data_IF_085051947131
#
_entry.id   IF_085051947131
#
_cell.length_a   1.000
_cell.length_b   1.000
_cell.length_c   1.000
_cell.angle_alpha   90.00
_cell.angle_beta   90.00
_cell.angle_gamma   90.00
#
_symmetry.space_group_name_H-M   'P 1'
#
loop_
_entity.id
_entity.type
_entity.pdbx_description
1 polymer ?
#
# COMPACT_ATOMS: atom_id res chain seq x y z
N UNK A 1 2.07 20.76 -12.58
CA UNK A 1 1.51 19.89 -11.46
C UNK A 1 2.65 18.46 -10.89
N UNK A 2 3.40 18.42 -10.08
CA UNK A 2 4.34 17.59 -9.67
C UNK A 2 3.31 16.16 -9.33
N UNK A 3 3.72 15.12 -9.85
CA UNK A 3 3.09 13.74 -9.47
C UNK A 3 3.27 13.38 -8.03
N UNK A 4 2.49 12.96 -7.37
CA UNK A 4 2.09 12.31 -6.20
C UNK A 4 3.12 10.92 -6.18
N UNK A 5 4.01 11.12 -5.32
CA UNK A 5 4.85 9.76 -4.92
C UNK A 5 4.35 8.79 -3.99
N UNK A 6 4.94 7.45 -4.42
CA UNK A 6 4.18 6.57 -3.82
C UNK A 6 4.81 5.18 -4.28
N UNK A 7 5.29 4.59 -2.70
CA UNK A 7 5.64 3.60 -2.63
C UNK A 7 5.31 2.06 -2.55
N UNK A 8 5.61 1.21 -3.42
CA UNK A 8 5.06 0.35 -4.26
C UNK A 8 6.05 -1.22 -3.91
N UNK A 9 5.46 -1.96 -3.31
CA UNK A 9 6.35 -3.70 -3.39
C UNK A 9 5.75 -4.82 -2.69
N UNK A 10 6.39 -5.71 -3.01
CA UNK A 10 5.32 -7.00 -2.21
C UNK A 10 6.49 -7.47 -0.76
N UNK A 11 5.09 -7.90 -0.05
CA UNK A 11 5.85 -7.71 1.60
C UNK A 11 6.13 -9.08 1.66
N UNK A 12 6.92 -9.29 3.10
CA UNK A 12 7.50 -10.58 3.37
C UNK A 12 8.49 -11.30 2.68
N UNK A 13 8.32 -12.68 2.52
CA UNK A 13 9.07 -13.76 1.75
C UNK A 13 8.85 -14.12 0.99
N UNK A 14 7.26 -13.28 0.36
CA UNK A 14 6.81 -13.31 -1.17
C UNK A 14 7.94 -12.94 -2.02
N UNK A 15 8.11 -13.93 -3.35
CA UNK A 15 8.30 -13.45 -4.58
C UNK A 15 8.14 -13.78 -5.75
N UNK A 16 6.81 -13.24 -5.65
CA UNK A 16 5.97 -13.01 -6.88
C UNK A 16 6.19 -11.55 -7.21
N UNK A 17 6.64 -11.92 -8.96
CA UNK A 17 6.83 -10.36 -9.23
C UNK A 17 5.54 -9.59 -10.36
N UNK A 18 5.47 -10.91 -11.20
CA UNK A 18 4.82 -10.14 -12.08
C UNK A 18 2.77 -9.33 -12.00
N UNK A 19 2.63 -9.52 -10.64
CA UNK A 19 2.01 -8.45 -10.27
C UNK A 19 2.29 -7.55 -9.61
N UNK A 20 3.47 -7.77 -9.30
CA UNK A 20 4.41 -5.77 -8.88
C UNK A 20 4.56 -5.79 -9.97
N UNK A 21 5.16 -5.69 -11.32
CA UNK A 21 4.95 -5.55 -12.41
C UNK A 21 4.09 -5.08 -12.93
N UNK A 22 3.17 -5.04 -13.34
CA UNK A 22 1.69 -4.63 -13.58
C UNK A 22 1.09 -3.55 -12.67
N UNK A 23 1.60 -3.65 -11.72
CA UNK A 23 1.10 -2.51 -10.92
C UNK A 23 1.73 -1.72 -10.76
N UNK A 24 3.05 -1.80 -10.74
CA UNK A 24 4.16 -0.25 -11.21
C UNK A 24 3.85 0.00 -12.65
N UNK A 25 3.79 -0.56 -14.06
CA UNK A 25 3.36 0.15 -14.92
C UNK A 25 1.72 0.57 -14.88
N UNK A 26 0.84 0.04 -14.16
CA UNK A 26 -0.80 0.38 -14.07
C UNK A 26 -0.21 1.92 -13.60
N UNK A 27 -0.09 2.15 -12.18
CA UNK A 27 -0.02 3.19 -11.62
C UNK A 27 0.94 4.61 -12.06
N UNK A 28 2.28 3.92 -12.72
CA UNK A 28 2.85 5.00 -13.60
C UNK A 28 2.20 5.30 -14.84
N UNK A 29 1.81 4.98 -15.36
CA UNK A 29 0.78 5.06 -16.30
C UNK A 29 -0.32 6.26 -16.33
N UNK A 30 -1.01 6.24 -15.14
CA UNK A 30 -1.71 7.23 -14.33
C UNK A 30 -0.91 8.49 -13.92
N UNK A 31 0.19 8.20 -14.02
CA UNK A 31 1.07 9.62 -13.36
C UNK A 31 1.68 9.95 -12.03
N UNK A 32 1.47 8.71 -11.31
CA UNK A 32 2.21 8.74 -10.17
C UNK A 32 3.47 8.53 -10.31
N UNK A 33 4.49 9.28 -9.20
CA UNK A 33 5.57 8.89 -9.48
C UNK A 33 5.92 7.39 -8.61
N UNK A 34 6.51 6.36 -9.01
CA UNK A 34 6.33 4.86 -8.36
C UNK A 34 7.70 4.82 -7.65
N UNK A 35 8.18 4.19 -6.78
CA UNK A 35 9.12 4.08 -5.79
C UNK A 35 8.79 2.57 -5.47
N UNK A 36 9.61 1.96 -6.61
CA UNK A 36 9.13 0.39 -6.72
C UNK A 36 10.47 -0.93 -5.81
N UNK A 37 10.00 -0.83 -4.95
CA UNK A 37 10.94 -1.88 -4.41
C UNK A 37 11.24 -3.27 -4.45
N UNK A 38 10.49 -3.66 -5.21
CA UNK A 38 9.80 -5.05 -5.76
C UNK A 38 9.46 -6.03 -4.81
N UNK A 39 10.06 -7.06 -4.61
CA UNK A 39 9.71 -8.32 -3.64
C UNK A 39 10.02 -7.99 -2.74
N UNK A 40 9.83 -9.21 -2.08
CA UNK A 40 10.45 -9.73 -0.20
C UNK A 40 10.59 -8.33 0.62
N UNK A 41 9.83 -7.53 0.75
CA UNK A 41 10.07 -6.16 1.14
C UNK A 41 9.91 -6.14 2.41
N UNK A 42 10.40 -5.68 3.67
CA UNK A 42 10.19 -5.48 5.08
C UNK A 42 9.28 -4.53 5.36
N UNK A 43 8.69 -4.26 6.06
CA UNK A 43 7.72 -2.87 7.04
C UNK A 43 8.82 -2.11 6.55
N UNK A 44 10.22 -2.30 7.06
CA UNK A 44 11.03 -1.21 7.39
C UNK A 44 11.24 -0.24 5.98
N UNK A 45 11.83 -1.45 5.28
CA UNK A 45 11.73 -1.11 4.19
C UNK A 45 11.04 0.03 2.95
N UNK A 46 10.36 -0.77 3.36
CA UNK A 46 8.53 0.69 2.59
C UNK A 46 8.91 2.24 3.33
N UNK A 47 9.21 1.86 5.01
CA UNK A 47 9.05 2.98 5.54
C UNK A 47 10.45 4.26 5.29
N UNK A 48 11.28 3.57 5.06
CA UNK A 48 12.44 4.01 4.66
C UNK A 48 12.53 4.57 3.54
N UNK A 49 11.76 3.88 2.57
CA UNK A 49 11.54 4.29 1.31
C UNK A 49 10.96 5.36 1.14
N UNK A 50 9.74 5.75 1.67
CA UNK A 50 8.80 6.37 2.06
C UNK A 50 9.37 7.79 2.51
N UNK A 51 10.09 7.73 3.53
CA UNK A 51 10.59 8.98 4.31
C UNK A 51 11.63 9.54 3.32
N UNK A 52 12.88 8.73 2.60
CA UNK A 52 13.62 9.22 1.75
C UNK A 52 13.36 9.95 0.75
N UNK A 53 11.70 9.28 -0.09
CA UNK A 53 11.32 9.71 -1.62
C UNK A 53 10.02 11.40 -0.99
N UNK A 54 9.86 11.34 0.42
CA UNK A 54 9.09 11.85 0.55
C UNK A 54 7.38 11.58 0.27
N UNK A 55 7.17 10.25 0.25
CA UNK A 55 5.81 9.48 -0.33
C UNK A 55 4.96 9.61 0.13
N UNK A 56 3.68 10.12 -0.35
CA UNK A 56 2.60 10.28 0.03
C UNK A 56 1.71 8.87 0.76
N UNK A 57 2.34 7.85 -0.20
CA UNK A 57 1.34 6.53 0.21
C UNK A 57 2.14 5.23 -0.04
N UNK A 58 2.06 4.54 0.87
CA UNK A 58 2.47 3.08 0.33
C UNK A 58 1.52 1.88 0.16
N UNK A 59 2.01 1.44 -0.93
CA UNK A 59 1.11 -0.18 -1.24
C UNK A 59 1.86 -1.26 -1.06
N UNK A 60 1.18 -2.01 -0.35
CA UNK A 60 1.75 -3.12 0.02
C UNK A 60 0.98 -4.18 -0.58
N UNK A 61 1.41 -5.15 -1.09
CA UNK A 61 0.53 -6.26 -1.93
C UNK A 61 1.33 -7.56 -1.41
N UNK A 62 0.59 -8.34 -1.74
CA UNK A 62 0.78 -9.83 -1.16
C UNK A 62 0.22 -10.63 -1.82
N UNK A 63 0.81 -11.98 -2.59
CA UNK A 63 0.30 -12.73 -3.10
C UNK A 63 -0.29 -14.31 -3.12
N UNK A 64 0.77 -14.08 -1.50
CA UNK A 64 0.82 -16.24 -0.70
C UNK A 64 0.03 -15.92 -0.15
N UNK A 65 -0.79 -15.07 0.65
CA UNK A 65 -1.46 -15.14 1.88
C UNK A 65 -1.65 -15.28 3.30
N UNK A 66 -0.01 -14.92 3.18
CA UNK A 66 0.40 -14.24 4.52
C UNK A 66 0.56 -12.75 4.74
N UNK A 67 -0.38 -11.86 4.43
CA UNK A 67 -0.69 -10.57 4.17
C UNK A 67 -0.78 -9.84 5.65
N UNK A 68 -1.79 -10.69 6.12
CA UNK A 68 -1.75 -9.93 7.75
C UNK A 68 -1.16 -10.73 8.87
N UNK A 69 -0.08 -11.50 8.69
CA UNK A 69 0.71 -11.70 9.47
C UNK A 69 2.31 -10.59 9.27
N UNK A 70 2.73 -10.53 8.38
CA UNK A 70 3.37 -9.36 7.32
C UNK A 70 3.02 -8.08 7.83
N UNK A 71 1.92 -8.07 7.44
CA UNK A 71 1.07 -6.13 7.83
C UNK A 71 0.88 -5.95 9.03
N UNK A 72 0.95 -7.28 9.97
CA UNK A 72 0.75 -6.54 11.58
C UNK A 72 2.01 -5.72 12.11
N UNK A 73 1.52 -4.36 12.86
CA UNK A 73 1.87 -3.35 13.35
C UNK A 73 2.22 -2.64 12.37
N UNK A 74 2.18 -2.67 11.58
CA UNK A 74 3.19 -1.43 10.09
C UNK A 74 2.40 -0.36 10.56
N UNK A 75 1.10 0.06 10.81
CA UNK A 75 0.84 1.53 10.87
C UNK A 75 1.48 2.06 12.18
N UNK A 76 1.79 1.70 13.47
CA UNK A 76 2.45 1.33 14.56
C UNK A 76 3.52 2.30 14.11
N UNK A 77 4.39 1.05 13.28
CA UNK A 77 5.31 1.79 13.02
C UNK A 77 6.32 2.60 12.14
N UNK A 78 4.80 2.80 11.26
CA UNK A 78 5.00 4.35 10.72
C UNK A 78 4.94 5.38 11.32
N UNK A 79 3.57 5.41 12.60
CA UNK A 79 3.50 6.42 13.49
C UNK A 79 4.78 6.62 14.12
N UNK A 80 5.77 5.39 14.57
CA UNK A 80 7.09 5.79 15.24
C UNK A 80 8.17 6.35 14.46
N UNK A 81 8.06 6.15 13.14
CA UNK A 81 8.70 7.43 12.43
C UNK A 81 8.63 8.64 12.03
N UNK A 82 7.73 8.71 12.26
CA UNK A 82 7.18 10.10 12.04
C UNK A 82 6.36 10.14 10.68
N UNK A 83 5.89 8.84 10.49
CA UNK A 83 4.75 8.86 9.11
C UNK A 83 3.54 8.58 9.56
N UNK A 84 2.86 9.26 10.86
CA UNK A 84 1.11 8.88 10.97
C UNK A 84 0.37 9.47 10.12
N UNK A 85 0.10 10.24 9.38
CA UNK A 85 -0.87 10.58 7.85
C UNK A 85 -0.07 9.52 6.55
N UNK A 86 0.92 8.80 6.46
CA UNK A 86 1.10 8.29 5.12
C UNK A 86 -0.32 7.55 4.98
N UNK A 87 -0.53 7.77 3.65
CA UNK A 87 -1.95 6.73 3.21
C UNK A 87 -1.70 5.27 2.82
N UNK A 88 -1.76 4.11 3.65
CA UNK A 88 -1.48 3.01 3.82
C UNK A 88 -2.37 1.99 2.66
N UNK A 89 -2.33 1.31 1.65
CA UNK A 89 -3.04 0.68 1.17
C UNK A 89 -2.51 -1.09 1.01
N UNK A 90 -3.72 -2.18 1.29
CA UNK A 90 -2.92 -3.36 1.12
C UNK A 90 -3.50 -3.82 0.01
N UNK A 91 -3.40 -4.70 -0.60
CA UNK A 91 -4.17 -5.43 -2.33
C UNK A 91 -2.95 -6.73 -2.36
N UNK A 92 -3.88 -7.68 -3.03
CA UNK A 92 -3.35 -8.87 -2.84
C UNK A 92 -4.48 -10.03 -2.59
N UNK A 93 -3.50 -11.16 -2.71
CA UNK A 93 -4.05 -12.31 -1.96
C UNK A 93 -3.47 -12.22 -0.26
N UNK A 94 -4.49 -11.41 0.45
CA UNK A 94 -4.36 -11.08 1.80
C UNK A 94 -3.77 -11.98 2.84
N UNK A 95 -4.64 -13.31 2.93
CA UNK A 95 -4.96 -14.07 4.06
C UNK A 95 -4.70 -15.83 2.90
N UNK A 96 -5.00 -16.60 3.68
CA UNK A 96 -4.92 -18.35 3.24
C UNK A 96 -5.89 -18.39 3.47
N UNK A 97 -7.00 -19.42 2.66
CA UNK A 97 -7.89 -19.96 2.89
C UNK A 97 -9.22 -18.55 2.11
N UNK A 98 -10.43 -19.44 2.35
CA UNK A 98 -11.97 -18.70 2.32
C UNK A 98 -11.98 -18.20 3.38
N UNK A 99 -12.28 -16.73 3.11
CA UNK A 99 -12.23 -15.97 3.96
C UNK A 99 -13.35 -15.28 3.47
N UNK A 100 -14.54 -14.61 4.42
CA UNK A 100 -15.17 -13.47 3.41
C UNK A 100 -14.49 -12.38 3.18
N UNK A 101 -14.78 -11.57 2.47
CA UNK A 101 -14.24 -9.92 2.03
C UNK A 101 -13.90 -8.68 3.41
N UNK A 102 -15.55 -9.10 3.44
CA UNK A 102 -15.80 -7.79 4.50
C UNK A 102 -14.76 -8.29 5.82
N UNK A 103 -14.66 -9.56 6.56
CA UNK A 103 -14.06 -10.11 7.58
C UNK A 103 -12.64 -9.86 7.25
N UNK A 104 -11.77 -10.04 5.99
CA UNK A 104 -10.52 -9.28 5.46
C UNK A 104 -10.30 -7.84 5.86
N UNK A 105 -10.88 -7.10 5.00
CA UNK A 105 -10.81 -5.76 5.04
C UNK A 105 -11.19 -5.30 6.65
N UNK A 106 -11.73 -5.42 7.17
CA UNK A 106 -12.25 -5.22 8.65
C UNK A 106 -10.88 -5.48 9.47
N UNK A 107 -10.17 -6.35 9.33
CA UNK A 107 -9.05 -6.71 10.27
C UNK A 107 -7.57 -6.18 9.73
N UNK A 108 -8.04 -5.44 8.36
CA UNK A 108 -6.21 -4.86 7.65
C UNK A 108 -7.01 -3.12 8.34
N UNK A 109 -7.96 -2.95 7.77
CA UNK A 109 -8.31 -1.46 8.50
C UNK A 109 -7.91 -1.55 9.78
N UNK A 110 -8.58 -2.03 11.07
CA UNK A 110 -8.26 -2.07 12.52
C UNK A 110 -6.85 -2.75 12.64
N UNK A 111 -5.72 -2.17 11.36
CA UNK A 111 -4.47 -2.19 11.57
C UNK A 111 -4.25 -1.34 11.16
N UNK A 112 -5.34 -0.22 10.94
CA UNK A 112 -4.59 0.82 10.35
C UNK A 112 -4.20 1.53 8.88
N UNK A 113 -4.48 0.41 7.81
CA UNK A 113 -4.35 0.28 6.62
C UNK A 113 -5.90 1.50 6.30
N UNK A 114 -6.06 2.01 5.63
CA UNK A 114 -6.82 2.96 4.64
C UNK A 114 -7.77 2.25 3.90
N UNK A 115 -6.93 1.38 3.09
CA UNK A 115 -8.29 0.68 1.92
C UNK A 115 -7.67 -0.61 1.90
N UNK A 116 -8.10 -1.28 1.77
CA UNK A 116 -8.15 -3.17 1.02
C UNK A 116 -8.53 -3.21 -0.21
N UNK A 117 -7.85 -3.66 -1.05
CA UNK A 117 -8.22 -4.27 -2.51
C UNK A 117 -7.70 -5.47 -2.73
N UNK A 118 -9.27 -6.45 -2.87
CA UNK A 118 -8.95 -8.05 -3.15
C UNK A 118 -8.94 -8.50 -4.45
N UNK A 119 -8.68 -9.65 -5.20
CA UNK A 119 -7.92 -9.84 -6.32
C UNK A 119 -9.45 -9.64 -6.94
N UNK A 120 -9.61 -9.16 -8.04
CA UNK A 120 -10.71 -8.66 -9.29
C UNK A 120 -11.35 -7.35 -9.05
N UNK A 121 -11.02 -7.00 -7.91
CA UNK A 121 -11.07 -5.31 -8.05
C UNK A 121 -10.41 -4.47 -8.53
N UNK A 122 -11.32 -3.02 -9.40
CA UNK A 122 -11.01 -2.05 -10.07
C UNK A 122 -9.76 -1.01 -9.93
N UNK A 123 -8.61 -1.56 -10.54
CA UNK A 123 -7.27 -0.70 -10.80
C UNK A 123 -7.87 0.62 -10.97
N UNK A 124 -8.57 1.18 -11.90
CA UNK A 124 -8.68 2.71 -12.17
C UNK A 124 -9.42 3.14 -10.96
N UNK A 125 -10.39 2.36 -10.40
CA UNK A 125 -11.22 3.18 -8.80
C UNK A 125 -9.96 2.97 -7.87
N UNK A 126 -9.42 2.16 -7.66
CA UNK A 126 -8.11 1.98 -6.56
C UNK A 126 -6.81 3.59 -7.25
N UNK A 127 -6.82 3.83 -8.38
CA UNK A 127 -5.92 4.96 -8.86
C UNK A 127 -7.08 6.44 -8.35
N UNK A 128 -8.23 6.21 -8.53
CA UNK A 128 -8.99 7.35 -8.71
C UNK A 128 -8.97 7.74 -6.76
N UNK A 129 -9.25 6.41 -6.19
CA UNK A 129 -9.36 7.12 -4.31
C UNK A 129 -8.11 7.31 -4.11
N UNK A 130 -6.93 7.11 -4.78
CA UNK A 130 -5.73 7.16 -4.33
C UNK A 130 -5.56 8.69 -4.24
N UNK A 131 -5.72 9.01 -5.33
CA UNK A 131 -5.75 10.57 -5.83
C UNK A 131 -6.53 11.22 -4.97
N UNK A 132 -7.69 10.81 -4.24
CA UNK A 132 -8.84 11.64 -3.53
C UNK A 132 -8.06 11.44 -1.96
N UNK A 133 -7.43 10.47 -1.74
CA UNK A 133 -7.62 10.34 -0.30
C UNK A 133 -5.84 11.39 -0.26
N UNK A 134 -5.37 11.39 -1.30
CA UNK A 134 -3.58 12.05 -1.13
C UNK A 134 -3.99 13.83 -0.80
N UNK A 135 -4.96 14.07 -1.86
CA UNK A 135 -5.74 15.05 -1.86
C UNK A 135 -5.99 15.56 -0.77
N UNK A 136 -6.70 14.78 0.09
CA UNK A 136 -7.52 15.07 1.34
C UNK A 136 -6.27 15.14 2.87
N UNK A 137 -5.42 14.01 2.18
CA UNK A 137 -4.26 14.50 3.24
C UNK A 137 -3.81 15.53 3.35
N UNK A 138 -3.04 16.04 2.28
CA UNK A 138 -2.35 17.49 2.05
C UNK A 138 -3.39 18.72 2.62
N UNK A 139 -4.79 18.23 2.04
CA UNK A 139 -5.73 19.52 2.26
C UNK A 139 -5.91 19.65 3.95
N UNK A 140 -5.64 18.44 4.93
CA UNK A 140 -5.88 18.20 6.13
C UNK A 140 -4.25 18.93 6.73
N UNK A 141 -3.21 18.47 6.36
CA UNK A 141 -2.08 19.58 6.77
C UNK A 141 -1.73 20.61 6.27
N UNK A 142 -2.69 21.08 5.60
CA UNK A 142 -2.54 23.05 5.29
C UNK A 142 -3.23 23.52 6.31
N UNK A 143 -4.13 23.20 6.76
CA UNK A 143 -5.65 23.27 7.66
C UNK A 143 -4.44 23.47 9.20
#
# INVERSE_FOLDING_TARGET
>A
MSDATIVLGVIGADCHSVGNTILNAFFTEKGFKVVNLGVMVSQDEFIDAAIETGASAILVSSLYGHGEIDCAGFRDRCVERGLEDIILYGGGNLVVGKVARESVVSRFLAMGFDRVFMPGDDLEEAARLLRADIAGTAGEKRA
#
